data_IF_766596114084
#
_entry.id   IF_766596114084
#
_cell.length_a   1.000
_cell.length_b   1.000
_cell.length_c   1.000
_cell.angle_alpha   90.00
_cell.angle_beta   90.00
_cell.angle_gamma   90.00
#
_symmetry.space_group_name_H-M   'P 1'
#
loop_
_entity.id
_entity.type
_entity.pdbx_description
1 polymer ?
#
# COMPACT_ATOMS: atom_id res chain seq x y z
N UNK A 1 -15.12 11.43 -16.04
CA UNK A 1 -15.82 10.53 -15.47
C UNK A 1 -15.15 10.53 -14.39
N UNK A 2 -16.04 10.82 -13.19
CA UNK A 2 -15.90 10.80 -11.34
C UNK A 2 -15.92 8.96 -11.13
N UNK A 3 -15.09 8.92 -11.04
CA UNK A 3 -15.27 7.27 -11.09
C UNK A 3 -14.82 6.88 -9.19
N UNK A 4 -14.45 7.83 -8.68
CA UNK A 4 -14.59 7.81 -7.21
C UNK A 4 -15.17 8.67 -6.39
N UNK A 5 -16.01 9.60 -6.54
CA UNK A 5 -16.59 10.90 -5.98
C UNK A 5 -16.19 11.75 -5.44
N UNK A 6 -15.35 11.65 -6.00
CA UNK A 6 -14.03 12.75 -4.85
C UNK A 6 -14.12 13.99 -6.35
N UNK A 7 -14.28 13.74 -7.56
CA UNK A 7 -14.36 14.85 -8.56
C UNK A 7 -13.27 14.73 -9.58
N UNK A 8 -12.99 15.30 -10.13
CA UNK A 8 -11.81 14.97 -11.81
C UNK A 8 -10.63 15.10 -11.10
N UNK A 9 -9.57 14.21 -11.00
CA UNK A 9 -7.89 14.42 -10.66
C UNK A 9 -7.74 15.60 -11.16
N UNK A 10 -6.64 16.33 -10.72
CA UNK A 10 -5.93 17.25 -10.59
C UNK A 10 -4.89 17.52 -11.37
N UNK A 11 -4.39 16.22 -11.19
CA UNK A 11 -3.23 16.20 -12.25
C UNK A 11 -3.41 14.90 -12.92
N UNK A 12 -2.78 15.23 -14.31
CA UNK A 12 -3.13 14.11 -15.33
C UNK A 12 -2.28 13.45 -15.13
N UNK A 13 -2.51 11.93 -15.17
CA UNK A 13 -1.89 10.30 -15.30
C UNK A 13 -1.01 10.65 -16.66
N UNK A 14 0.26 10.71 -16.11
CA UNK A 14 1.23 10.55 -17.02
C UNK A 14 1.92 8.78 -16.84
N UNK A 15 2.29 8.59 -18.12
CA UNK A 15 3.14 7.35 -18.27
C UNK A 15 4.08 7.34 -17.08
N UNK A 16 4.39 6.20 -16.64
CA UNK A 16 5.58 6.44 -15.76
C UNK A 16 6.72 5.18 -15.99
N UNK A 17 7.89 4.67 -15.88
CA UNK A 17 8.51 3.97 -16.29
C UNK A 17 8.23 2.79 -15.52
N UNK A 18 8.94 1.50 -15.67
CA UNK A 18 8.23 0.41 -15.17
C UNK A 18 8.61 0.74 -13.61
N UNK A 19 8.27 0.47 -12.87
CA UNK A 19 9.23 0.29 -11.50
C UNK A 19 9.47 -0.94 -10.75
N UNK A 20 9.94 -1.68 -11.56
CA UNK A 20 10.50 -2.95 -11.30
C UNK A 20 11.69 -2.96 -11.86
N UNK A 21 11.71 -1.99 -12.82
CA UNK A 21 13.49 -1.62 -13.84
C UNK A 21 13.61 -0.87 -12.35
N UNK A 22 13.27 -0.02 -12.61
CA UNK A 22 13.55 1.44 -11.44
C UNK A 22 14.47 0.61 -10.11
N UNK A 23 13.55 -0.29 -9.44
CA UNK A 23 13.67 -0.89 -8.48
C UNK A 23 14.83 -1.86 -8.40
N UNK A 24 15.10 -2.56 -9.47
CA UNK A 24 16.20 -3.14 -9.65
C UNK A 24 18.28 -2.35 -10.13
N UNK A 25 17.77 -1.40 -10.90
CA UNK A 25 18.44 -0.31 -10.85
C UNK A 25 19.14 -0.01 -9.86
N UNK A 26 18.07 0.57 -8.72
CA UNK A 26 18.59 1.28 -7.59
C UNK A 26 19.55 0.26 -6.60
N UNK A 27 18.50 -1.15 -6.57
CA UNK A 27 19.92 -2.02 -5.52
C UNK A 27 21.17 -2.02 -6.48
N UNK A 28 20.93 -2.41 -7.77
CA UNK A 28 22.73 -2.32 -8.69
C UNK A 28 23.50 -1.10 -8.01
N UNK A 29 22.93 -0.16 -8.04
CA UNK A 29 24.14 0.95 -8.17
C UNK A 29 23.81 1.52 -6.58
N UNK A 30 22.86 1.31 -5.38
CA UNK A 30 23.04 1.57 -4.27
C UNK A 30 23.55 0.63 -3.25
N UNK A 31 23.17 -0.54 -3.62
CA UNK A 31 23.02 -1.77 -2.68
C UNK A 31 22.38 -1.90 -1.71
N UNK A 32 21.07 -1.28 -2.01
CA UNK A 32 19.85 -1.22 -0.62
C UNK A 32 18.34 -1.84 -1.55
N UNK A 33 17.79 -2.34 -0.88
CA UNK A 33 16.60 -3.26 -1.36
C UNK A 33 15.60 -2.52 -1.53
N UNK A 34 14.84 -2.81 -2.73
CA UNK A 34 13.83 -1.72 -3.37
C UNK A 34 12.51 -2.60 -2.69
N UNK A 35 12.01 -1.39 -2.61
CA UNK A 35 10.24 -1.67 -1.84
C UNK A 35 9.24 -0.94 -3.06
N UNK A 36 8.50 -1.96 -4.19
CA UNK A 36 7.75 -1.80 -5.17
C UNK A 36 6.53 -1.94 -4.67
N UNK A 37 5.52 -0.55 -5.04
CA UNK A 37 4.17 -0.82 -4.88
C UNK A 37 2.93 -1.25 -6.15
N UNK A 38 2.69 -2.34 -5.73
CA UNK A 38 1.79 -2.49 -7.17
C UNK A 38 0.20 -2.75 -6.71
N UNK A 39 -0.39 -1.77 -7.75
CA UNK A 39 -1.82 -2.17 -7.61
C UNK A 39 -2.51 -3.09 -8.00
N UNK A 40 -3.08 -3.91 -7.42
CA UNK A 40 -3.97 -5.05 -7.70
C UNK A 40 -5.64 -5.08 -8.07
N UNK A 41 -6.15 -4.14 -8.25
CA UNK A 41 -7.64 -3.75 -8.23
C UNK A 41 -7.83 -3.87 -9.78
N UNK A 42 -6.69 -3.42 -10.80
CA UNK A 42 -7.32 -3.01 -12.10
C UNK A 42 -7.28 -4.27 -13.17
N UNK A 43 -6.43 -5.33 -13.00
CA UNK A 43 -6.11 -6.56 -13.82
C UNK A 43 -6.91 -7.88 -12.86
N UNK A 44 -7.01 -8.90 -13.65
CA UNK A 44 -7.36 -10.02 -13.20
C UNK A 44 -5.64 -10.86 -12.61
N UNK A 45 -6.80 -11.58 -11.13
CA UNK A 45 -5.86 -12.57 -10.35
C UNK A 45 -4.23 -12.89 -10.98
N UNK A 46 -4.99 -13.53 -12.11
CA UNK A 46 -3.75 -14.76 -12.64
C UNK A 46 -2.55 -13.27 -13.29
N UNK A 47 -2.92 -12.31 -13.78
CA UNK A 47 -2.29 -11.59 -14.45
C UNK A 47 -1.43 -11.05 -13.42
N UNK A 48 -1.99 -10.47 -11.88
CA UNK A 48 -1.61 -9.93 -10.94
C UNK A 48 -0.22 -11.03 -10.25
N UNK A 49 -1.07 -12.06 -10.14
CA UNK A 49 0.13 -13.07 -9.70
C UNK A 49 1.51 -13.18 -10.74
N UNK A 50 1.53 -13.39 -11.72
CA UNK A 50 2.40 -13.77 -12.67
C UNK A 50 2.99 -12.08 -12.59
N UNK A 51 2.69 -11.36 -12.46
CA UNK A 51 3.32 -9.96 -12.38
C UNK A 51 4.35 -9.68 -10.89
N UNK A 52 3.84 -10.71 -10.07
CA UNK A 52 4.43 -10.52 -8.67
C UNK A 52 5.55 -11.75 -8.75
N UNK A 53 5.14 -12.53 -9.41
CA UNK A 53 6.27 -13.47 -9.60
C UNK A 53 7.52 -13.34 -10.37
N UNK A 54 7.30 -12.58 -11.61
CA UNK A 54 8.18 -12.04 -12.30
C UNK A 54 8.78 -11.00 -11.71
N UNK A 55 8.18 -10.39 -10.80
CA UNK A 55 9.15 -9.50 -10.31
C UNK A 55 10.10 -9.83 -8.87
N UNK A 56 9.84 -11.30 -8.43
CA UNK A 56 10.86 -11.82 -7.34
C UNK A 56 11.63 -12.14 -8.32
N UNK A 57 11.86 -13.29 -9.26
CA UNK A 57 11.89 -13.65 -10.24
C UNK A 57 13.26 -13.45 -11.15
N UNK A 58 12.61 -12.48 -11.35
CA UNK A 58 13.24 -11.76 -12.83
C UNK A 58 13.63 -10.40 -12.40
N UNK A 59 13.29 -9.86 -11.94
CA UNK A 59 13.93 -8.76 -11.35
C UNK A 59 14.97 -8.00 -9.77
N UNK A 60 14.22 -9.81 -9.41
CA UNK A 60 14.93 -9.80 -7.87
C UNK A 60 15.05 -8.89 -6.66
N UNK A 61 13.68 -8.46 -6.64
CA UNK A 61 12.87 -7.68 -6.01
C UNK A 61 11.83 -8.25 -5.06
N UNK A 62 12.42 -8.71 -3.92
CA UNK A 62 11.80 -9.58 -2.58
C UNK A 62 10.63 -9.14 -1.59
N UNK A 63 10.39 -7.33 -1.69
CA UNK A 63 9.57 -6.09 -1.19
C UNK A 63 8.85 -5.41 -1.71
N UNK A 64 7.46 -6.09 -1.36
CA UNK A 64 6.02 -5.34 -2.12
C UNK A 64 5.49 -4.77 -1.10
N UNK A 65 4.63 -3.76 -1.26
CA UNK A 65 3.55 -3.18 -0.84
C UNK A 65 2.48 -3.43 -2.23
N UNK A 66 1.11 -4.13 -1.18
CA UNK A 66 -0.08 -4.52 -2.12
C UNK A 66 -0.69 -3.38 -1.77
N UNK A 67 -1.30 -2.54 -2.75
CA UNK A 67 -2.41 -1.60 -2.88
C UNK A 67 -3.60 -1.84 -3.53
N UNK A 68 -4.24 -1.56 -3.01
CA UNK A 68 -5.59 -1.92 -3.05
C UNK A 68 -6.47 -0.37 -4.19
N UNK A 69 -7.53 0.00 -4.66
CA UNK A 69 -8.11 0.59 -5.04
C UNK A 69 -8.53 2.27 -4.36
N UNK A 70 -8.63 3.03 -5.39
CA UNK A 70 -8.58 4.74 -4.12
C UNK A 70 -10.48 5.13 -3.81
N UNK A 71 -11.10 3.72 -4.41
CA UNK A 71 -12.49 4.05 -3.36
C UNK A 71 -12.95 2.75 -3.49
N UNK A 72 -13.73 2.81 -1.75
CA UNK A 72 -14.41 1.55 -1.97
C UNK A 72 -15.76 1.54 -2.32
N UNK A 73 -16.44 2.76 -2.88
CA UNK A 73 -17.53 2.98 -4.14
C UNK A 73 -17.43 2.35 -5.32
N UNK A 74 -15.98 1.64 -5.98
CA UNK A 74 -15.95 1.52 -6.74
C UNK A 74 -15.40 -0.21 -7.21
N UNK A 75 -16.33 -0.89 -7.83
CA UNK A 75 -16.14 -2.10 -8.07
C UNK A 75 -15.02 -2.52 -9.23
N UNK A 76 -14.00 -2.70 -8.72
CA UNK A 76 -12.54 -2.92 -9.72
C UNK A 76 -12.80 -4.22 -9.87
N UNK A 77 -12.04 -4.74 -11.30
CA UNK A 77 -12.75 -6.05 -11.73
C UNK A 77 -11.37 -6.91 -11.41
N UNK A 78 -10.32 -6.65 -10.59
CA UNK A 78 -9.35 -7.37 -10.42
C UNK A 78 -9.37 -7.63 -8.81
N UNK A 79 -8.56 -8.69 -8.30
CA UNK A 79 -8.53 -8.98 -6.64
C UNK A 79 -8.60 -8.01 -5.51
N UNK A 80 -9.43 -8.16 -4.37
CA UNK A 80 -8.57 -7.73 -3.07
C UNK A 80 -7.13 -7.58 -2.56
N UNK A 81 -6.96 -7.05 -2.13
CA UNK A 81 -5.31 -6.85 -1.65
C UNK A 81 -5.25 -7.91 -0.41
N UNK A 82 -6.29 -8.42 0.41
CA UNK A 82 -6.66 -9.85 1.04
C UNK A 82 -6.16 -10.89 0.05
N UNK A 83 -6.80 -11.45 -0.53
CA UNK A 83 -6.25 -12.33 -1.65
C UNK A 83 -4.78 -12.50 -2.30
N UNK A 84 -4.68 -11.46 -2.72
CA UNK A 84 -3.36 -11.30 -2.97
C UNK A 84 -2.24 -11.57 -2.31
N UNK A 85 -2.65 -10.60 -0.66
CA UNK A 85 -1.68 -11.33 0.17
C UNK A 85 -1.76 -12.96 0.62
N UNK A 86 -2.95 -13.19 1.00
CA UNK A 86 -3.47 -14.58 1.12
C UNK A 86 -2.48 -15.98 0.36
N UNK A 87 -2.31 -15.24 -0.92
CA UNK A 87 -2.10 -16.11 -2.43
C UNK A 87 -0.19 -15.93 -2.33
N UNK A 88 0.23 -14.76 -2.04
CA UNK A 88 1.64 -14.38 -1.78
C UNK A 88 2.35 -15.35 -1.03
N UNK A 89 1.49 -15.15 0.48
CA UNK A 89 1.59 -15.99 1.48
C UNK A 89 1.84 -17.25 1.88
N UNK A 90 0.83 -18.18 1.16
CA UNK A 90 0.55 -19.19 1.49
C UNK A 90 0.74 -20.13 0.13
N UNK A 91 0.58 -18.97 -1.20
CA UNK A 91 1.25 -20.14 -2.22
C UNK A 91 2.21 -19.77 -2.58
N UNK A 92 2.54 -18.68 -3.05
CA UNK A 92 4.07 -18.32 -3.48
C UNK A 92 5.09 -18.59 -2.88
N UNK A 93 5.10 -18.08 -1.62
CA UNK A 93 5.94 -18.18 -0.73
C UNK A 93 6.42 -19.90 0.23
N UNK A 94 5.26 -20.55 -0.08
CA UNK A 94 5.48 -22.06 0.27
C UNK A 94 6.02 -22.83 -0.65
N UNK A 95 5.78 -22.71 -1.76
CA UNK A 95 6.44 -22.98 -2.54
C UNK A 95 7.51 -22.52 -3.35
N UNK A 96 8.56 -21.53 -2.56
CA UNK A 96 9.64 -21.39 -3.16
C UNK A 96 9.93 -20.31 -3.10
N UNK A 97 9.03 -19.02 -3.02
CA UNK A 97 9.04 -17.78 -3.61
C UNK A 97 9.63 -17.13 -2.53
N UNK A 98 9.92 -15.62 -2.54
CA UNK A 98 10.97 -15.16 -1.08
C UNK A 98 10.36 -13.77 -1.43
N UNK A 99 8.99 -13.19 -0.95
CA UNK A 99 8.40 -12.14 -0.99
C UNK A 99 8.02 -11.49 0.28
N UNK A 100 8.61 -10.50 1.23
CA UNK A 100 8.51 -9.78 2.10
C UNK A 100 7.18 -8.54 2.20
N UNK A 101 5.86 -9.33 1.80
CA UNK A 101 4.81 -8.64 1.61
C UNK A 101 4.14 -7.34 2.45
N UNK A 102 4.08 -5.75 2.18
CA UNK A 102 3.37 -5.13 3.19
C UNK A 102 2.20 -4.15 2.43
N UNK A 103 1.13 -3.69 3.25
CA UNK A 103 0.22 -3.21 2.99
C UNK A 103 0.06 -1.85 3.60
N UNK A 104 -1.12 -0.63 2.32
CA UNK A 104 -1.52 0.38 3.50
C UNK A 104 -1.80 0.71 4.34
N UNK A 105 -2.00 1.52 5.23
CA UNK A 105 -2.49 2.17 6.31
C UNK A 105 -2.88 3.32 6.17
N UNK A 106 -3.96 3.44 6.29
CA UNK A 106 -4.84 5.10 6.10
C UNK A 106 -5.55 5.52 7.46
N UNK A 107 -4.44 6.57 7.94
CA UNK A 107 -5.03 6.16 9.19
C UNK A 107 -6.54 7.20 9.92
N UNK A 108 -6.66 7.87 8.87
CA UNK A 108 -7.82 8.76 8.86
C UNK A 108 -9.08 7.71 8.68
N UNK A 109 -9.49 6.55 8.49
CA UNK A 109 -10.27 5.94 8.29
C UNK A 109 -10.75 5.10 10.20
N UNK A 110 -11.69 4.98 10.13
CA UNK A 110 -12.33 4.95 11.58
C UNK A 110 -12.03 3.24 11.77
N UNK A 111 -11.91 2.18 10.81
CA UNK A 111 -11.46 0.74 11.03
C UNK A 111 -10.70 0.48 10.02
N UNK A 112 -10.13 1.28 10.24
CA UNK A 112 -8.55 0.81 10.19
C UNK A 112 -7.93 -0.20 10.32
N UNK A 113 -7.54 -0.19 11.93
CA UNK A 113 -7.33 -0.85 13.00
C UNK A 113 -7.94 -2.45 12.79
N UNK A 114 -8.95 -2.73 12.21
CA UNK A 114 -9.23 -4.07 11.88
C UNK A 114 -8.74 -4.32 10.50
N UNK A 115 -8.52 -3.34 9.60
CA UNK A 115 -8.05 -3.10 8.41
C UNK A 115 -6.76 -4.03 8.32
N UNK A 116 -5.77 -3.99 9.15
CA UNK A 116 -4.27 -3.95 9.88
C UNK A 116 -4.41 -5.18 10.53
N UNK A 117 -5.18 -5.94 11.10
CA UNK A 117 -5.03 -7.18 11.55
C UNK A 117 -5.83 -7.85 10.62
N UNK A 118 -6.57 -7.76 9.67
CA UNK A 118 -7.17 -8.23 8.87
C UNK A 118 -6.06 -8.72 7.58
N UNK A 119 -5.23 -8.06 7.32
CA UNK A 119 -4.24 -8.01 6.22
C UNK A 119 -3.34 -8.29 6.53
N UNK A 120 -2.65 -8.42 8.53
CA UNK A 120 -1.87 -9.33 9.16
C UNK A 120 -2.32 -11.30 8.91
N UNK A 121 -3.54 -11.29 9.04
CA UNK A 121 -4.15 -12.81 9.18
C UNK A 121 -3.72 -12.91 7.90
N UNK A 122 -3.55 -12.13 6.70
CA UNK A 122 -3.52 -12.57 5.23
C UNK A 122 -1.91 -12.42 4.55
N UNK A 123 -0.73 -12.19 5.38
CA UNK A 123 0.17 -12.10 5.46
C UNK A 123 0.77 -11.20 5.12
N UNK A 124 0.27 -9.77 5.33
CA UNK A 124 0.93 -8.76 5.55
C UNK A 124 1.95 -8.82 6.71
N UNK A 125 3.07 -8.55 6.31
CA UNK A 125 4.14 -8.35 7.59
C UNK A 125 4.66 -6.74 7.88
N UNK A 126 4.09 -6.03 7.14
CA UNK A 126 4.66 -4.53 7.55
C UNK A 126 3.49 -3.71 6.84
N UNK A 127 3.78 -2.32 7.40
CA UNK A 127 2.79 -1.54 6.95
C UNK A 127 3.33 -0.11 6.41
N UNK A 128 2.85 0.62 5.35
CA UNK A 128 2.94 1.63 5.22
C UNK A 128 1.72 3.21 5.02
N UNK A 129 1.96 4.26 5.70
CA UNK A 129 1.13 5.12 6.29
C UNK A 129 0.64 5.76 4.50
N UNK A 130 -0.43 6.07 4.42
CA UNK A 130 -0.64 7.30 3.91
C UNK A 130 0.13 8.41 4.14
N UNK A 131 0.32 9.41 3.38
CA UNK A 131 1.16 10.58 3.40
C UNK A 131 0.58 11.38 5.17
N UNK A 132 1.05 11.83 5.82
CA UNK A 132 0.91 12.22 7.04
C UNK A 132 1.23 13.67 7.08
N UNK A 133 0.60 14.63 7.82
CA UNK A 133 0.18 15.87 7.79
C UNK A 133 0.09 16.07 9.57
N UNK A 134 -0.33 15.31 10.03
CA UNK A 134 -1.05 15.34 11.31
C UNK A 134 -0.80 13.80 12.04
N UNK A 135 -0.65 14.48 13.50
CA UNK A 135 -0.36 12.74 14.31
C UNK A 135 -1.54 12.19 15.03
N UNK A 136 -2.62 13.30 14.95
CA UNK A 136 -4.15 12.78 15.68
C UNK A 136 -3.96 11.83 15.30
N UNK A 137 -4.77 11.42 13.72
CA UNK A 137 -5.03 9.75 13.62
C UNK A 137 -4.28 9.09 13.36
N UNK A 138 -3.17 9.29 13.18
CA UNK A 138 -2.01 8.17 13.31
C UNK A 138 -2.01 7.37 14.77
N UNK A 139 -2.02 8.20 15.86
CA UNK A 139 -2.14 8.19 17.21
C UNK A 139 -2.82 7.24 17.46
N UNK A 140 -4.31 7.95 17.43
CA UNK A 140 -5.10 6.87 17.48
C UNK A 140 -5.38 6.10 17.11
N UNK A 141 -5.20 5.68 15.73
CA UNK A 141 -4.91 4.36 14.91
C UNK A 141 -3.87 3.43 15.51
N UNK A 142 -2.89 3.82 15.67
CA UNK A 142 -1.90 2.88 16.59
C UNK A 142 -2.49 2.38 17.92
N UNK A 143 -2.84 3.48 18.69
CA UNK A 143 -3.35 2.97 19.57
C UNK A 143 -4.25 1.22 19.93
N UNK A 144 -5.62 2.07 19.06
CA UNK A 144 -6.55 0.87 18.47
C UNK A 144 -5.90 -0.68 17.90
N UNK A 145 -5.15 -0.27 17.05
CA UNK A 145 -4.31 -1.27 16.50
C UNK A 145 -3.16 -2.38 17.92
N UNK A 146 -2.91 -1.73 18.63
CA UNK A 146 -1.91 -2.73 19.76
C UNK A 146 -2.95 -2.81 20.51
N UNK A 147 -4.04 -2.42 21.32
CA UNK A 147 -5.77 -3.03 21.75
C UNK A 147 -5.96 -4.18 21.10
N UNK A 148 -5.75 -4.29 19.84
CA UNK A 148 -6.81 -5.20 19.01
C UNK A 148 -5.51 -6.56 18.82
N UNK A 149 -4.31 -6.50 18.99
CA UNK A 149 -3.15 -6.55 18.77
C UNK A 149 -3.01 -7.79 20.10
N UNK A 150 -3.51 -7.08 21.41
CA UNK A 150 -3.06 -7.43 22.35
C UNK A 150 -4.63 -8.58 22.68
N UNK A 151 -6.07 -7.68 22.14
CA UNK A 151 -7.08 -9.08 22.32
C UNK A 151 -6.77 -10.16 21.93
N UNK A 152 -5.93 -10.26 21.15
CA UNK A 152 -5.97 -11.53 19.76
C UNK A 152 -4.97 -12.22 20.05
N UNK A 153 -3.79 -11.68 21.19
CA UNK A 153 -2.46 -12.37 21.38
C UNK A 153 -1.99 -12.24 20.53
N UNK A 154 -1.46 -11.50 19.71
CA UNK A 154 -0.25 -11.16 18.83
C UNK A 154 0.07 -10.19 18.73
N UNK A 155 1.28 -9.45 17.78
CA UNK A 155 2.18 -8.71 17.75
C UNK A 155 1.93 -8.01 16.89
N UNK A 156 1.81 -6.40 16.76
CA UNK A 156 1.77 -5.60 16.07
C UNK A 156 2.57 -5.50 14.95
N UNK A 157 2.24 -5.60 13.43
CA UNK A 157 3.32 -5.35 12.42
C UNK A 157 3.91 -4.11 12.37
N UNK A 158 5.09 -3.92 12.03
CA UNK A 158 6.32 -2.91 11.78
C UNK A 158 4.83 -1.66 10.95
N UNK A 159 5.04 -0.44 11.52
CA UNK A 159 4.74 0.43 10.58
C UNK A 159 5.52 1.64 10.47
N UNK A 160 5.72 1.81 8.82
CA UNK A 160 6.14 2.96 7.96
C UNK A 160 5.99 4.31 7.91
N UNK A 161 6.33 5.08 8.89
CA UNK A 161 5.20 6.56 8.47
C UNK A 161 5.73 7.46 6.99
N UNK A 162 4.71 7.63 6.25
CA UNK A 162 5.36 8.80 5.26
C UNK A 162 5.01 9.96 5.32
N UNK A 163 5.87 10.74 4.75
CA UNK A 163 6.02 12.16 5.36
C UNK A 163 6.46 12.27 3.52
N UNK A 164 5.55 13.63 2.97
CA UNK A 164 6.43 14.52 2.14
C UNK A 164 5.98 15.77 1.95
N UNK A 165 6.65 16.63 1.49
CA UNK A 165 6.65 17.92 1.45
C UNK A 165 5.17 18.78 0.58
N UNK A 166 5.08 19.59 0.62
CA UNK A 166 4.09 20.58 -0.09
C UNK A 166 4.38 21.02 -0.75
N UNK A 167 4.72 20.97 -2.10
CA UNK A 167 5.41 21.69 -3.19
C UNK A 167 4.90 22.56 -4.00
N UNK A 168 3.55 22.67 -3.77
CA UNK A 168 2.75 23.48 -4.68
C UNK A 168 1.13 23.57 -4.19
N UNK A 169 0.01 24.52 -4.98
CA UNK A 169 -1.34 24.49 -4.60
C UNK A 169 -1.57 22.76 -5.67
N UNK A 170 -1.15 22.77 -6.74
CA UNK A 170 -1.61 21.62 -7.21
C UNK A 170 -1.29 20.22 -6.77
N UNK A 171 0.04 20.26 -5.58
CA UNK A 171 0.39 19.27 -5.25
C UNK A 171 -0.97 19.13 -3.84
N UNK A 172 -1.28 20.22 -3.32
CA UNK A 172 -2.35 19.91 -1.87
C UNK A 172 -3.45 19.54 -2.98
N UNK A 173 -3.57 20.06 -3.65
CA UNK A 173 -5.13 19.95 -4.62
C UNK A 173 -5.30 18.07 -4.25
N UNK A 174 -3.67 17.47 -5.33
CA UNK A 174 -3.87 15.94 -5.42
C UNK A 174 -3.51 15.26 -4.06
N UNK A 175 -3.17 15.35 -3.25
CA UNK A 175 -3.04 15.03 -1.86
C UNK A 175 -4.25 15.07 -1.50
N UNK A 176 -5.33 16.06 -1.61
CA UNK A 176 -6.97 16.08 -1.06
C UNK A 176 -7.45 15.52 -1.81
N UNK A 177 -7.56 15.47 -3.00
CA UNK A 177 -8.22 14.61 -3.81
C UNK A 177 -7.91 12.62 -3.29
N UNK A 178 -6.46 12.33 -2.82
CA UNK A 178 -5.44 11.11 -2.36
C UNK A 178 -7.10 11.22 -1.10
N UNK A 179 -7.26 11.85 -0.39
CA UNK A 179 -7.91 11.78 0.77
C UNK A 179 -6.99 12.00 1.80
N UNK A 180 -5.71 12.68 1.77
CA UNK A 180 -5.15 12.65 2.49
C UNK A 180 -5.48 14.30 3.33
N UNK A 181 -5.65 14.10 4.76
CA UNK A 181 -5.75 15.52 5.69
C UNK A 181 -4.54 16.43 5.92
N UNK A 182 -5.17 17.08 5.40
CA UNK A 182 -3.93 18.56 5.50
C UNK A 182 -4.39 19.53 6.03
N UNK A 183 -3.76 19.96 7.34
CA UNK A 183 -4.26 20.81 8.18
C UNK A 183 -4.31 22.09 7.47
N UNK A 184 -5.26 23.33 8.06
CA UNK A 184 -5.20 24.75 7.40
C UNK A 184 -3.86 25.57 8.03
N UNK A 185 -3.02 25.34 8.49
CA UNK A 185 -1.98 25.85 9.20
C UNK A 185 -0.47 25.28 8.35
N UNK A 186 -0.94 24.61 7.36
CA UNK A 186 0.23 23.76 6.98
C UNK A 186 0.67 24.46 5.67
#
# INVERSE_FOLDING_TARGET
LDENGRGKRPVVNQKRGEPREFGRLLQDIVGVEAIVNRVVVHEPFDAQMKWIEETNRDYEIENLIIVGGESSNVKYPGPSVNEVLHSISREYNENGGDIFCGGIAIPSRTAESKNLIKKSENGSEFFTTQVLYDSSNIIKMIGHYQERCDELNTFPRRLLLSFAPVSSQKNIEFLKWLGVEIPSET
#
